data_IF_694200159256
#
_entry.id   IF_694200159256
#
_cell.length_a   1.000
_cell.length_b   1.000
_cell.length_c   1.000
_cell.angle_alpha   90.00
_cell.angle_beta   90.00
_cell.angle_gamma   90.00
#
_symmetry.space_group_name_H-M   'P 1'
#
loop_
_entity.id
_entity.type
_entity.pdbx_description
1 polymer ?
#
# COMPACT_ATOMS: atom_id res chain seq x y z
N UNK A 1 18.86 -21.06 -17.75
CA UNK A 1 20.18 -19.92 -17.64
C UNK A 1 19.42 -18.97 -18.40
N UNK A 2 19.28 -18.06 -17.22
CA UNK A 2 18.81 -16.54 -17.54
C UNK A 2 19.80 -15.95 -17.93
N UNK A 3 19.59 -15.66 -19.52
CA UNK A 3 20.90 -14.55 -20.27
C UNK A 3 20.60 -13.42 -19.08
N UNK A 4 21.27 -12.62 -17.81
CA UNK A 4 21.30 -11.57 -17.27
C UNK A 4 21.70 -10.06 -18.97
N UNK A 5 20.15 -10.19 -19.54
CA UNK A 5 20.90 -8.78 -20.66
C UNK A 5 20.92 -7.93 -20.03
N UNK A 6 22.57 -7.42 -20.03
CA UNK A 6 22.74 -6.21 -19.70
C UNK A 6 22.65 -4.85 -20.27
N UNK A 7 21.91 -4.06 -19.58
CA UNK A 7 21.18 -2.68 -19.82
C UNK A 7 21.87 -1.87 -20.41
N UNK A 8 22.96 -1.72 -20.35
CA UNK A 8 24.12 -1.29 -21.48
C UNK A 8 24.13 -1.36 -23.10
N UNK A 9 23.87 -2.99 -23.26
CA UNK A 9 23.59 -3.73 -24.17
C UNK A 9 22.59 -2.74 -25.41
N UNK A 10 21.54 -2.65 -24.91
CA UNK A 10 20.10 -2.33 -25.23
C UNK A 10 20.19 -1.10 -26.13
N UNK A 11 19.35 -1.07 -27.06
CA UNK A 11 19.18 0.04 -28.33
C UNK A 11 18.27 1.37 -27.15
N UNK A 12 18.21 2.57 -28.19
CA UNK A 12 17.26 3.45 -27.39
C UNK A 12 15.78 3.07 -27.49
N UNK A 13 15.25 2.45 -28.46
CA UNK A 13 13.86 2.34 -28.67
C UNK A 13 13.20 0.94 -27.53
N UNK A 14 14.73 0.12 -27.00
CA UNK A 14 14.25 -1.27 -26.15
C UNK A 14 14.38 -0.77 -25.14
N UNK A 15 15.33 0.63 -24.27
CA UNK A 15 15.19 1.52 -23.44
C UNK A 15 14.01 1.73 -22.81
N UNK A 16 13.69 2.75 -24.29
CA UNK A 16 11.74 3.05 -23.82
C UNK A 16 10.61 2.31 -23.85
N UNK A 17 11.05 1.10 -24.55
CA UNK A 17 9.94 -0.36 -24.07
C UNK A 17 9.75 -0.59 -22.43
N UNK A 18 10.97 -0.87 -22.11
CA UNK A 18 11.81 -1.14 -20.73
C UNK A 18 11.32 -0.17 -19.60
N UNK A 19 11.58 0.85 -19.83
CA UNK A 19 11.10 2.07 -19.01
C UNK A 19 9.62 2.16 -18.76
N UNK A 20 8.76 2.01 -20.18
CA UNK A 20 7.38 1.68 -19.76
C UNK A 20 6.52 1.24 -18.96
N UNK A 21 7.26 -0.57 -19.02
CA UNK A 21 6.71 -1.44 -18.22
C UNK A 21 7.31 -1.16 -16.65
N UNK A 22 8.70 -0.97 -16.57
CA UNK A 22 8.83 -0.29 -14.96
C UNK A 22 7.88 0.74 -14.15
N UNK A 23 7.58 1.53 -15.13
CA UNK A 23 6.90 2.70 -14.88
C UNK A 23 5.19 1.86 -14.50
N UNK A 24 4.71 0.97 -15.33
CA UNK A 24 4.00 0.61 -14.46
C UNK A 24 3.92 -0.63 -13.95
N UNK A 25 5.09 -1.21 -13.55
CA UNK A 25 5.00 -2.14 -12.05
C UNK A 25 5.52 -1.32 -11.13
N UNK A 26 6.30 -0.04 -11.13
CA UNK A 26 5.83 0.60 -9.76
C UNK A 26 4.63 1.48 -9.50
N UNK A 27 4.09 1.86 -10.50
CA UNK A 27 2.69 2.60 -10.09
C UNK A 27 1.68 1.38 -9.21
N UNK A 28 1.64 0.00 -10.45
CA UNK A 28 1.13 -1.11 -9.62
C UNK A 28 1.54 -1.41 -8.12
N UNK A 29 2.66 -1.61 -7.67
CA UNK A 29 3.48 -1.88 -6.50
C UNK A 29 3.14 -0.38 -5.55
N UNK A 30 3.17 0.51 -5.78
CA UNK A 30 2.80 2.00 -5.20
C UNK A 30 1.43 1.46 -4.40
N UNK A 31 0.50 2.10 -5.71
CA UNK A 31 -0.80 1.75 -5.33
C UNK A 31 -1.18 0.50 -4.39
N UNK A 32 -0.73 -0.42 -5.03
CA UNK A 32 -0.86 -1.70 -4.08
C UNK A 32 -0.49 -1.54 -2.64
N UNK A 33 0.45 -0.70 -2.26
CA UNK A 33 0.75 -0.67 -0.99
C UNK A 33 0.07 0.77 -0.37
N UNK A 34 -0.65 1.41 -0.81
CA UNK A 34 -1.28 2.71 -0.51
C UNK A 34 -2.74 1.88 -0.34
N UNK A 35 -3.08 1.40 -0.82
CA UNK A 35 -4.44 0.37 -0.50
C UNK A 35 -4.33 -0.46 1.10
N UNK A 36 -3.04 -1.13 0.71
CA UNK A 36 -2.98 -1.55 1.92
C UNK A 36 -2.80 -1.18 3.47
N UNK A 37 -1.92 0.31 3.32
CA UNK A 37 -2.22 0.93 3.94
C UNK A 37 -3.53 1.51 4.78
N UNK A 38 -4.47 1.79 3.71
CA UNK A 38 -5.85 2.17 4.26
C UNK A 38 -6.49 1.11 4.75
N UNK A 39 -6.22 -0.21 4.57
CA UNK A 39 -6.81 -0.84 5.45
C UNK A 39 -6.27 -1.06 6.43
N UNK A 40 -5.25 -0.83 6.67
CA UNK A 40 -4.39 -1.12 7.91
C UNK A 40 -4.67 -0.19 9.15
N UNK A 41 -4.74 1.02 8.32
CA UNK A 41 -5.29 2.11 9.12
C UNK A 41 -6.90 2.14 9.64
N UNK A 42 -7.59 1.70 9.08
CA UNK A 42 -9.06 0.92 9.57
C UNK A 42 -8.82 0.25 10.89
N UNK A 43 -8.25 -1.10 10.70
CA UNK A 43 -7.82 -1.93 11.38
C UNK A 43 -7.29 -1.04 12.64
N UNK A 44 -5.91 -0.25 12.50
CA UNK A 44 -5.67 0.50 13.46
C UNK A 44 -7.14 1.42 14.39
N UNK A 45 -7.73 1.87 14.01
CA UNK A 45 -8.53 2.81 14.51
C UNK A 45 -9.73 1.81 14.94
N UNK A 46 -10.02 0.85 14.59
CA UNK A 46 -11.15 -0.26 15.44
C UNK A 46 -10.53 -0.65 16.58
N UNK A 47 -8.99 -0.60 16.25
CA UNK A 47 -8.73 -1.52 17.84
C UNK A 47 -8.61 -0.19 18.48
N UNK A 48 -8.33 0.61 18.25
CA UNK A 48 -8.11 2.24 19.27
C UNK A 48 -9.63 2.65 19.85
N UNK A 49 -10.66 2.48 18.86
CA UNK A 49 -12.03 2.45 19.91
C UNK A 49 -12.59 1.22 20.64
N UNK A 50 -12.02 0.44 20.64
CA UNK A 50 -11.97 -0.80 21.63
C UNK A 50 -11.50 -0.16 22.99
N UNK A 51 -10.45 0.52 22.93
CA UNK A 51 -9.88 1.08 24.23
C UNK A 51 -10.68 2.57 24.82
N UNK A 52 -11.65 2.78 23.87
CA UNK A 52 -12.45 3.49 24.67
C UNK A 52 -13.87 3.36 24.97
N UNK A 53 -13.95 1.57 24.65
CA UNK A 53 -15.06 0.93 24.79
C UNK A 53 -14.94 0.36 26.64
N UNK A 54 -15.07 1.12 27.72
CA UNK A 54 -14.84 0.57 28.80
C UNK A 54 -15.78 0.65 29.90
N UNK A 55 -16.19 0.16 31.13
CA UNK A 55 -17.27 0.20 31.88
C UNK A 55 -17.73 1.65 32.33
N UNK A 56 -16.98 2.39 32.08
CA UNK A 56 -16.95 3.93 32.95
C UNK A 56 -17.50 4.86 31.56
N UNK A 57 -17.45 4.07 30.21
CA UNK A 57 -18.49 4.68 29.23
C UNK A 57 -20.14 3.95 28.87
N UNK A 58 -20.32 2.95 29.81
CA UNK A 58 -21.49 2.23 29.81
C UNK A 58 -22.54 3.06 30.01
N UNK A 59 -23.75 3.02 29.23
CA UNK A 59 -24.83 4.41 29.65
C UNK A 59 -24.59 5.57 28.94
N UNK A 60 -23.84 6.11 28.72
CA UNK A 60 -23.21 7.54 27.75
C UNK A 60 -24.17 7.37 26.76
N UNK A 61 -24.27 8.68 26.56
CA UNK A 61 -24.70 9.11 25.25
C UNK A 61 -23.52 9.30 24.23
N UNK A 62 -23.96 8.77 22.70
CA UNK A 62 -23.18 8.62 21.49
C UNK A 62 -24.00 8.86 20.26
N UNK A 63 -23.24 9.66 19.13
CA UNK A 63 -23.81 9.81 18.14
C UNK A 63 -23.25 8.83 17.01
N UNK A 64 -24.64 8.20 16.46
CA UNK A 64 -24.32 6.83 15.80
C UNK A 64 -24.74 7.42 14.26
N UNK A 65 -23.05 7.44 13.06
CA UNK A 65 -23.72 7.65 11.82
C UNK A 65 -25.08 7.44 11.63
N UNK A 66 -26.06 7.59 10.76
CA UNK A 66 -26.89 7.11 10.06
C UNK A 66 -27.04 7.18 8.38
N UNK A 67 -26.06 8.36 8.22
CA UNK A 67 -25.81 8.72 6.83
C UNK A 67 -24.31 9.62 6.56
N UNK A 68 -23.67 9.71 5.36
CA UNK A 68 -22.46 10.78 5.43
C UNK A 68 -23.17 12.03 6.36
N UNK A 69 -24.15 12.57 6.05
CA UNK A 69 -23.90 13.83 6.56
C UNK A 69 -25.19 13.37 7.99
N UNK A 70 -25.62 12.36 8.44
CA UNK A 70 -26.71 12.75 9.75
C UNK A 70 -26.17 11.77 10.57
N UNK A 71 -26.74 12.13 12.04
CA UNK A 71 -26.43 11.49 13.12
C UNK A 71 -27.44 11.23 13.85
N UNK A 72 -27.47 10.38 14.62
CA UNK A 72 -28.55 9.94 15.46
C UNK A 72 -28.22 10.30 17.03
N UNK A 73 -28.56 10.40 17.97
CA UNK A 73 -28.27 10.18 19.17
C UNK A 73 -28.67 8.72 19.63
N UNK A 74 -27.77 7.40 20.72
CA UNK A 74 -28.55 6.71 21.39
C UNK A 74 -27.25 6.89 22.39
N UNK A 75 -27.98 5.52 23.23
CA UNK A 75 -27.11 5.13 24.58
C UNK A 75 -25.88 3.71 24.33
N UNK A 76 -25.17 3.80 25.10
CA UNK A 76 -24.03 2.66 25.36
C UNK A 76 -24.65 1.74 26.06
N UNK A 77 -25.02 0.79 25.59
CA UNK A 77 -25.45 -0.49 26.50
C UNK A 77 -24.38 -1.84 27.03
N UNK A 78 -23.77 -2.12 25.80
CA UNK A 78 -22.47 -3.11 26.11
C UNK A 78 -21.52 -2.72 25.59
N UNK A 79 -20.53 -2.52 26.45
CA UNK A 79 -19.16 -2.19 25.76
C UNK A 79 -18.21 -3.56 26.07
N UNK A 80 -18.98 -4.60 26.39
CA UNK A 80 -18.31 -6.39 25.91
C UNK A 80 -18.26 -6.74 24.95
N UNK A 81 -19.08 -7.05 24.64
CA UNK A 81 -18.99 -7.74 23.37
C UNK A 81 -19.06 -6.64 22.00
N UNK A 82 -18.86 -7.00 21.08
CA UNK A 82 -18.67 -6.36 19.38
C UNK A 82 -19.17 -7.44 18.45
N UNK A 83 -19.71 -7.05 17.53
CA UNK A 83 -19.47 -7.60 16.15
C UNK A 83 -18.19 -7.16 15.57
N UNK A 84 -17.62 -7.85 14.93
CA UNK A 84 -16.40 -8.33 13.51
C UNK A 84 -16.81 -8.25 12.23
N UNK A 85 -16.77 -7.82 11.44
CA UNK A 85 -16.69 -8.26 10.40
C UNK A 85 -15.23 -9.08 9.81
N UNK A 86 -15.29 -10.51 9.36
CA UNK A 86 -14.20 -11.35 8.97
C UNK A 86 -14.16 -11.08 7.49
N UNK A 87 -15.13 -10.88 6.82
CA UNK A 87 -15.48 -10.77 5.75
C UNK A 87 -16.53 -11.78 4.78
N UNK A 88 -16.69 -11.98 3.63
CA UNK A 88 -17.86 -12.22 2.76
C UNK A 88 -19.08 -12.26 3.33
N UNK A 89 -18.75 -11.03 3.95
CA UNK A 89 -20.04 -10.76 4.32
C UNK A 89 -20.72 -11.20 6.19
N UNK A 90 -19.84 -11.62 6.28
CA UNK A 90 -20.26 -12.41 7.72
C UNK A 90 -19.41 -11.61 9.00
N UNK A 91 -20.39 -11.24 9.78
CA UNK A 91 -19.94 -10.90 11.37
C UNK A 91 -20.08 -11.95 12.08
N UNK A 92 -19.05 -11.87 13.12
CA UNK A 92 -18.99 -12.17 14.39
C UNK A 92 -19.07 -11.50 15.91
N UNK A 93 -19.86 -11.77 16.83
CA UNK A 93 -19.94 -11.24 18.00
C UNK A 93 -18.74 -11.71 18.25
N UNK A 94 -17.92 -10.86 18.97
CA UNK A 94 -16.80 -11.48 19.77
C UNK A 94 -16.70 -10.22 21.45
N UNK A 95 -15.93 -11.11 22.05
CA UNK A 95 -15.59 -10.21 23.51
C UNK A 95 -14.81 -9.09 22.93
N UNK A 96 -14.53 -7.59 23.64
CA UNK A 96 -13.64 -6.74 23.36
C UNK A 96 -12.20 -6.90 23.28
N UNK A 97 -11.77 -7.96 24.43
CA UNK A 97 -10.43 -8.38 23.71
C UNK A 97 -10.17 -9.29 23.09
N UNK A 98 -11.22 -10.33 22.83
CA UNK A 98 -10.86 -10.97 21.28
C UNK A 98 -10.94 -10.10 19.94
N UNK A 99 -11.77 -8.68 20.29
CA UNK A 99 -11.96 -8.00 19.01
C UNK A 99 -10.21 -7.22 19.10
N UNK A 100 -9.79 -7.26 19.91
CA UNK A 100 -8.58 -6.01 19.58
C UNK A 100 -7.28 -7.18 19.29
N UNK A 101 -7.78 -8.57 19.79
CA UNK A 101 -6.43 -9.64 19.68
C UNK A 101 -6.91 -9.88 17.88
N UNK A 102 -8.20 -9.85 17.72
CA UNK A 102 -8.14 -9.85 15.75
C UNK A 102 -7.62 -9.07 15.18
N UNK A 103 -8.17 -7.63 15.48
CA UNK A 103 -7.15 -6.29 15.07
C UNK A 103 -5.88 -6.19 14.86
N UNK A 104 -5.07 -6.69 16.34
CA UNK A 104 -3.67 -6.74 16.30
C UNK A 104 -3.20 -7.77 15.22
N UNK A 105 -3.64 -9.42 14.94
CA UNK A 105 -3.17 -9.77 14.39
C UNK A 105 -3.44 -9.61 12.97
N UNK A 106 -4.55 -8.76 12.38
CA UNK A 106 -4.63 -8.58 11.36
C UNK A 106 -3.97 -7.60 10.63
N UNK A 107 -3.44 -6.50 11.59
CA UNK A 107 -2.55 -5.31 11.52
C UNK A 107 -1.04 -5.71 11.08
N UNK A 108 -0.84 -6.89 11.56
CA UNK A 108 0.62 -7.78 11.50
C UNK A 108 0.52 -8.07 10.25
N UNK A 109 -0.42 -8.91 9.88
CA UNK A 109 -0.79 -9.62 9.27
C UNK A 109 -0.06 -8.53 7.42
N UNK A 110 -1.06 -7.41 7.74
CA UNK A 110 -0.78 -6.47 6.68
C UNK A 110 0.69 -5.63 6.08
N UNK A 111 1.26 -4.95 7.70
CA UNK A 111 2.02 -5.07 8.31
C UNK A 111 3.17 -6.06 7.34
N UNK A 112 3.32 -7.41 7.60
CA UNK A 112 4.24 -8.18 6.81
C UNK A 112 3.73 -8.13 5.46
N UNK A 113 2.87 -8.22 4.59
CA UNK A 113 2.64 -7.92 3.27
C UNK A 113 3.60 -7.12 2.58
N UNK A 114 3.14 -5.56 3.23
CA UNK A 114 3.78 -4.33 3.22
C UNK A 114 5.07 -4.71 2.63
N UNK A 115 6.00 -5.15 3.61
CA UNK A 115 7.19 -5.30 3.82
C UNK A 115 7.86 -6.33 2.64
N UNK A 116 6.70 -7.15 2.64
CA UNK A 116 7.51 -8.05 1.30
C UNK A 116 7.66 -7.34 -0.09
N UNK A 117 6.39 -6.30 -0.19
CA UNK A 117 6.23 -5.52 -1.58
C UNK A 117 7.33 -4.17 -1.46
N UNK A 118 7.72 -3.72 -0.23
CA UNK A 118 8.62 -2.32 -0.31
C UNK A 118 9.94 -2.64 -0.86
N UNK A 119 10.95 -3.57 -0.36
CA UNK A 119 11.82 -4.35 -1.11
C UNK A 119 11.65 -4.53 -3.05
N UNK A 120 10.48 -4.90 -3.40
CA UNK A 120 10.00 -5.14 -5.09
C UNK A 120 10.44 -3.81 -5.37
N UNK A 121 9.58 -2.45 -5.08
CA UNK A 121 9.37 -1.18 -5.45
C UNK A 121 10.81 -0.68 -5.34
N UNK A 122 11.44 -0.89 -4.07
CA UNK A 122 12.48 0.16 -4.40
C UNK A 122 13.71 -0.68 -5.18
N UNK A 123 13.49 -2.11 -5.35
CA UNK A 123 14.41 -2.60 -6.68
C UNK A 123 13.80 -2.00 -7.86
N UNK A 124 12.53 -1.91 -8.24
CA UNK A 124 11.84 -1.84 -9.62
C UNK A 124 12.45 -0.27 -9.68
N UNK A 125 12.26 0.83 -8.23
CA UNK A 125 12.57 2.05 -9.28
C UNK A 125 14.04 2.25 -9.01
N UNK A 126 14.93 1.49 -8.91
CA UNK A 126 15.95 1.39 -8.87
C UNK A 126 16.59 1.21 -10.23
N UNK A 127 15.97 -0.12 -10.84
CA UNK A 127 15.96 -0.71 -11.77
C UNK A 127 15.49 0.79 -13.02
N UNK A 128 14.38 1.25 -12.80
CA UNK A 128 14.15 2.46 -14.00
C UNK A 128 15.32 3.69 -14.19
N UNK A 129 15.54 4.00 -13.02
CA UNK A 129 16.43 4.91 -12.68
C UNK A 129 17.57 4.53 -13.37
N UNK A 130 18.02 3.09 -13.25
CA UNK A 130 19.28 2.93 -14.38
C UNK A 130 18.80 2.84 -15.88
N UNK A 131 17.89 2.36 -15.91
CA UNK A 131 17.47 2.27 -17.87
C UNK A 131 17.63 4.31 -18.15
N UNK A 132 16.83 5.30 -17.08
CA UNK A 132 16.76 5.92 -17.12
C UNK A 132 18.04 6.88 -17.21
N UNK A 133 19.03 6.85 -17.17
CA UNK A 133 20.60 7.31 -16.72
C UNK A 133 21.08 6.80 -18.17
N UNK A 134 21.28 5.17 -18.37
CA UNK A 134 21.63 4.38 -19.58
C UNK A 134 20.89 5.22 -20.71
N UNK A 135 19.62 5.40 -21.03
CA UNK A 135 19.08 6.53 -22.04
C UNK A 135 19.55 8.08 -22.00
N UNK A 136 20.16 8.52 -20.90
CA UNK A 136 21.03 10.09 -21.48
C UNK A 136 22.37 9.57 -21.68
N UNK A 137 22.76 8.56 -21.46
CA UNK A 137 24.28 8.54 -21.71
C UNK A 137 24.21 8.23 -23.02
N UNK A 138 23.25 7.62 -24.12
CA UNK A 138 23.27 6.77 -25.02
C UNK A 138 22.74 8.73 -25.68
N UNK A 139 21.74 9.08 -25.56
CA UNK A 139 21.72 10.47 -26.06
C UNK A 139 22.87 10.99 -26.21
N UNK A 140 23.47 11.69 -25.15
CA UNK A 140 24.58 12.62 -25.00
C UNK A 140 25.71 11.66 -26.19
N UNK A 141 25.75 10.49 -26.46
CA UNK A 141 27.10 10.28 -27.10
C UNK A 141 26.16 10.19 -28.44
N UNK A 142 25.31 10.42 -28.58
CA UNK A 142 24.88 10.99 -30.31
C UNK A 142 24.45 12.18 -30.20
N UNK A 143 24.49 12.69 -29.45
CA UNK A 143 24.85 14.72 -30.28
C UNK A 143 26.33 14.73 -29.80
N UNK A 144 27.07 14.17 -29.27
CA UNK A 144 28.41 14.67 -29.25
C UNK A 144 29.03 14.18 -30.33
N UNK A 145 28.76 12.92 -31.78
CA UNK A 145 29.47 12.57 -32.58
C UNK A 145 29.00 13.29 -33.84
N UNK A 146 28.11 14.91 -34.09
CA UNK A 146 28.57 15.71 -35.19
C UNK A 146 29.95 16.30 -35.34
N UNK A 147 30.66 15.71 -36.02
CA UNK A 147 31.99 16.90 -36.26
C UNK A 147 32.91 16.30 -36.85
N UNK A 148 33.40 14.95 -37.00
CA UNK A 148 34.32 14.23 -37.32
C UNK A 148 34.57 13.62 -38.74
N UNK A 149 34.44 14.18 -39.82
CA UNK A 149 34.29 13.82 -40.95
C UNK A 149 34.35 14.87 -41.82
N UNK A 150 35.80 15.36 -42.01
CA UNK A 150 36.52 16.08 -43.04
C UNK A 150 37.67 15.27 -43.34
N UNK A 151 37.72 15.37 -44.72
CA UNK A 151 38.25 14.91 -45.58
C UNK A 151 37.77 14.03 -46.99
#
# INVERSE_FOLDING_TARGET
MAQTVSVGELGLPQLELLKGQLDQEVEFLSSSLAQLKVVQTKFVEAKECLNVLNKGNEGKDLLVPLTSSMYVPGKLSDVRRVLVDVGTGYYVEKSADAARAFFQRKIEFLTRQMEKIQPALQEKHAMKQAVLEMMTQKLQQLTAAPGGAKA
#
